data_IF_035554627046
#
_entry.id   IF_035554627046
#
_cell.length_a   1.000
_cell.length_b   1.000
_cell.length_c   1.000
_cell.angle_alpha   90.00
_cell.angle_beta   90.00
_cell.angle_gamma   90.00
#
_symmetry.space_group_name_H-M   'P 1'
#
loop_
_entity.id
_entity.type
_entity.pdbx_description
1 polymer ?
#
# COMPACT_ATOMS: atom_id res chain seq x y z
N UNK A 1 8.59 57.67 -43.46
CA UNK A 1 8.94 56.56 -43.07
C UNK A 1 9.30 56.46 -41.49
N UNK A 2 8.13 55.82 -41.09
CA UNK A 2 8.34 55.78 -39.55
C UNK A 2 9.16 53.97 -39.08
N UNK A 3 10.52 54.18 -38.37
CA UNK A 3 10.74 52.65 -38.07
C UNK A 3 9.65 52.35 -36.81
N UNK A 4 9.01 50.98 -36.96
CA UNK A 4 8.19 50.78 -35.95
C UNK A 4 9.02 49.48 -35.22
N UNK A 5 9.94 49.57 -34.88
CA UNK A 5 10.73 48.34 -33.71
C UNK A 5 9.87 48.19 -33.07
N UNK A 6 9.17 47.04 -33.61
CA UNK A 6 8.14 45.75 -32.61
C UNK A 6 9.29 44.85 -31.89
N UNK A 7 9.35 45.28 -30.93
CA UNK A 7 9.16 44.53 -29.60
C UNK A 7 9.73 43.21 -29.78
N UNK A 8 10.65 42.66 -30.10
CA UNK A 8 11.58 41.05 -29.95
C UNK A 8 11.60 41.13 -28.14
N UNK A 9 10.46 41.34 -27.58
CA UNK A 9 10.17 40.25 -26.61
C UNK A 9 10.35 38.90 -26.73
N UNK A 10 11.18 38.28 -27.27
CA UNK A 10 11.57 37.00 -27.06
C UNK A 10 11.15 36.70 -25.73
N UNK A 11 9.70 35.81 -26.20
CA UNK A 11 9.44 35.02 -25.42
C UNK A 11 10.26 33.90 -25.00
N UNK A 12 10.86 34.58 -23.81
CA UNK A 12 11.58 33.36 -22.87
C UNK A 12 10.17 32.23 -22.50
N UNK A 13 9.66 31.98 -23.07
CA UNK A 13 9.01 31.15 -23.05
C UNK A 13 9.63 29.56 -22.20
N UNK A 14 8.98 30.38 -20.88
CA UNK A 14 9.35 29.25 -19.29
C UNK A 14 8.50 28.27 -19.70
N UNK A 15 9.50 27.27 -20.21
CA UNK A 15 9.19 25.98 -20.75
C UNK A 15 9.15 25.31 -19.05
N UNK A 16 8.27 25.51 -18.49
CA UNK A 16 7.68 24.41 -17.16
C UNK A 16 8.03 23.22 -17.82
N UNK A 17 9.17 23.09 -18.14
CA UNK A 17 9.50 21.73 -17.77
C UNK A 17 8.54 21.11 -16.81
N UNK A 18 7.42 20.85 -17.63
CA UNK A 18 6.35 19.32 -16.50
C UNK A 18 7.24 18.17 -16.23
N UNK A 19 7.98 18.17 -14.96
CA UNK A 19 8.98 17.58 -14.20
C UNK A 19 8.16 16.40 -14.46
N UNK A 20 7.97 15.07 -15.35
CA UNK A 20 7.64 13.97 -15.63
C UNK A 20 7.58 13.26 -15.00
N UNK A 21 6.75 12.83 -13.81
CA UNK A 21 6.13 11.23 -13.15
C UNK A 21 6.62 10.28 -13.67
N UNK A 22 7.71 9.31 -13.76
CA UNK A 22 7.15 8.03 -14.40
C UNK A 22 7.63 6.99 -13.12
N UNK A 23 6.73 6.32 -12.93
CA UNK A 23 6.59 5.17 -12.17
C UNK A 23 6.12 3.82 -12.88
N UNK A 24 7.37 2.98 -12.60
CA UNK A 24 7.08 1.68 -13.02
C UNK A 24 6.90 0.65 -11.78
N UNK A 25 6.11 -0.34 -11.99
CA UNK A 25 6.48 -1.42 -11.39
C UNK A 25 6.11 -2.78 -11.60
N UNK A 26 7.74 -3.33 -11.56
CA UNK A 26 7.99 -4.54 -12.15
C UNK A 26 7.36 -6.13 -11.35
N UNK A 27 7.39 -6.94 -12.09
CA UNK A 27 7.45 -8.28 -11.77
C UNK A 27 8.45 -9.32 -11.64
N UNK A 28 9.10 -9.47 -10.51
CA UNK A 28 10.22 -10.18 -11.35
C UNK A 28 10.18 -11.42 -10.74
N UNK A 29 10.74 -12.63 -11.34
CA UNK A 29 11.17 -13.84 -10.62
C UNK A 29 12.27 -13.79 -9.72
N UNK A 30 11.81 -14.88 -8.67
CA UNK A 30 12.63 -14.84 -7.60
C UNK A 30 12.60 -16.03 -6.93
N UNK A 31 13.48 -16.36 -6.27
CA UNK A 31 13.58 -17.47 -5.80
C UNK A 31 14.26 -17.53 -4.08
N UNK A 32 13.62 -17.02 -3.37
CA UNK A 32 13.70 -16.56 -2.00
C UNK A 32 13.52 -17.64 -0.98
N UNK A 33 11.51 -17.49 -0.66
CA UNK A 33 11.78 -19.37 0.26
C UNK A 33 10.65 -19.75 -1.13
N UNK A 34 9.98 -19.50 -1.72
CA UNK A 34 9.81 -20.42 -3.02
C UNK A 34 9.86 -19.56 -4.00
N UNK A 35 9.61 -20.45 -5.71
CA UNK A 35 9.50 -20.35 -6.62
C UNK A 35 8.50 -19.89 -7.24
N UNK A 36 8.69 -18.19 -7.58
CA UNK A 36 7.52 -17.26 -7.54
C UNK A 36 7.92 -15.83 -7.92
N UNK A 37 7.56 -14.90 -7.72
CA UNK A 37 7.73 -13.33 -7.73
C UNK A 37 7.62 -12.57 -6.85
N UNK A 38 8.25 -11.50 -7.10
CA UNK A 38 8.53 -10.09 -6.04
C UNK A 38 8.48 -8.96 -7.17
N UNK A 39 7.63 -7.90 -6.05
CA UNK A 39 7.20 -6.69 -6.75
C UNK A 39 8.28 -5.53 -6.57
N UNK A 40 8.83 -4.57 -7.66
CA UNK A 40 10.20 -3.58 -7.29
C UNK A 40 8.58 -2.61 -8.09
N UNK A 41 9.13 -1.34 -6.91
CA UNK A 41 8.92 0.04 -7.40
C UNK A 41 10.01 0.86 -7.70
N UNK A 42 9.90 1.47 -9.10
CA UNK A 42 10.63 2.76 -9.03
C UNK A 42 9.93 3.97 -9.49
N UNK A 43 10.01 4.73 -9.18
CA UNK A 43 9.58 6.26 -9.44
C UNK A 43 11.10 7.12 -9.79
N UNK A 44 10.65 8.01 -11.58
CA UNK A 44 11.61 8.54 -11.31
C UNK A 44 10.58 10.61 -11.41
N UNK A 45 11.40 11.14 -10.38
CA UNK A 45 10.71 12.67 -10.02
C UNK A 45 11.90 13.50 -10.84
N UNK A 46 11.89 14.33 -11.30
CA UNK A 46 12.63 16.09 -11.15
C UNK A 46 13.94 15.67 -11.70
N UNK A 47 14.56 14.60 -12.54
CA UNK A 47 15.71 13.60 -12.37
C UNK A 47 16.21 13.07 -11.31
N UNK A 48 15.49 12.89 -9.94
CA UNK A 48 15.60 11.67 -9.35
C UNK A 48 15.16 10.46 -9.40
N UNK A 49 15.63 9.34 -9.12
CA UNK A 49 14.99 7.89 -9.39
C UNK A 49 15.24 7.70 -7.88
N UNK A 50 14.22 7.04 -7.87
CA UNK A 50 13.34 6.54 -6.11
C UNK A 50 13.29 4.92 -6.44
N UNK A 51 13.81 4.09 -5.72
CA UNK A 51 13.63 2.41 -6.14
C UNK A 51 13.40 1.52 -4.51
N UNK A 52 12.37 0.72 -4.87
CA UNK A 52 12.27 -0.50 -3.60
C UNK A 52 13.22 -1.34 -3.70
N UNK A 53 13.42 -2.57 -2.89
CA UNK A 53 14.46 -3.59 -2.87
C UNK A 53 13.26 -4.26 -2.71
N UNK A 54 12.92 -5.51 -3.54
CA UNK A 54 12.05 -6.66 -3.89
C UNK A 54 12.08 -7.32 -2.70
N UNK A 55 10.95 -7.91 -1.51
CA UNK A 55 11.14 -8.48 -0.40
C UNK A 55 11.74 -8.09 0.95
N UNK A 56 12.27 -6.68 0.63
CA UNK A 56 12.75 -5.64 1.77
C UNK A 56 11.50 -4.72 1.81
N UNK A 57 10.42 -4.99 3.01
CA UNK A 57 9.31 -4.73 3.49
C UNK A 57 10.39 -3.13 3.77
N UNK A 58 11.49 -2.86 4.44
CA UNK A 58 11.98 -2.05 4.99
C UNK A 58 11.97 -0.46 4.08
N UNK A 59 12.40 -0.83 2.61
CA UNK A 59 12.70 0.16 1.57
C UNK A 59 11.16 0.32 0.90
N UNK A 60 9.87 -0.33 1.25
CA UNK A 60 9.06 0.35 0.84
C UNK A 60 8.30 0.99 1.96
N UNK A 61 8.75 0.76 3.77
CA UNK A 61 7.78 1.55 4.57
C UNK A 61 8.32 3.49 4.52
N UNK A 62 9.30 3.88 4.14
CA UNK A 62 9.44 5.68 3.63
C UNK A 62 9.05 5.94 2.38
N UNK A 63 8.97 4.64 1.54
CA UNK A 63 8.93 4.79 0.19
C UNK A 63 8.17 6.45 -0.51
N UNK A 64 6.86 6.35 -0.20
CA UNK A 64 5.52 7.22 0.23
C UNK A 64 6.11 9.19 0.28
N UNK A 65 6.86 8.84 1.78
CA UNK A 65 7.34 10.05 1.72
C UNK A 65 8.09 10.86 1.11
N UNK A 66 8.78 10.51 -0.15
CA UNK A 66 9.27 11.14 -0.96
C UNK A 66 8.18 12.18 -1.61
N UNK A 67 7.22 11.93 -2.13
CA UNK A 67 5.80 12.60 -2.93
C UNK A 67 4.87 13.03 -1.72
N UNK A 68 4.00 14.04 -2.63
CA UNK A 68 3.05 14.67 -2.77
C UNK A 68 1.73 13.84 -2.35
N UNK A 69 0.91 13.91 -2.36
CA UNK A 69 -0.58 13.39 -2.00
C UNK A 69 -1.04 13.21 -3.34
N UNK A 70 -0.93 14.24 -4.23
CA UNK A 70 -1.47 13.33 -6.13
C UNK A 70 0.01 12.54 -6.49
N UNK A 71 0.75 12.83 -6.20
CA UNK A 71 1.96 11.73 -6.73
C UNK A 71 1.67 10.38 -5.84
N UNK A 72 1.24 10.72 -4.61
CA UNK A 72 1.26 8.95 -4.30
C UNK A 72 -0.15 8.09 -4.37
N UNK A 73 -0.96 8.70 -4.63
CA UNK A 73 -2.15 8.54 -5.40
C UNK A 73 -1.83 7.32 -6.50
N UNK A 74 -0.95 8.50 -7.42
CA UNK A 74 -0.76 8.14 -8.71
C UNK A 74 0.09 6.40 -8.64
N UNK A 75 0.87 6.48 -7.58
CA UNK A 75 1.57 5.58 -7.62
C UNK A 75 0.69 4.19 -7.04
N UNK A 76 0.14 4.38 -5.86
CA UNK A 76 -1.30 3.59 -5.64
C UNK A 76 -2.37 3.13 -6.78
N UNK A 77 -2.15 3.86 -7.35
CA UNK A 77 -2.99 3.16 -8.94
C UNK A 77 -2.22 2.40 -9.49
N UNK A 78 -1.00 2.90 -9.90
CA UNK A 78 0.11 1.65 -10.56
C UNK A 78 0.23 0.53 -9.88
N UNK A 79 0.17 0.35 -8.60
CA UNK A 79 0.30 -0.73 -7.83
C UNK A 79 -1.30 -1.71 -7.87
N UNK A 80 -2.23 -0.73 -7.80
CA UNK A 80 -3.69 -1.48 -8.20
C UNK A 80 -4.19 -2.51 -9.46
N UNK A 81 -3.30 -2.21 -10.12
CA UNK A 81 -2.80 -2.92 -11.41
C UNK A 81 -2.63 -4.63 -11.02
N UNK A 82 -2.27 -5.10 -9.91
CA UNK A 82 -1.52 -6.31 -9.66
C UNK A 82 -2.54 -7.00 -8.24
N UNK A 83 -3.75 -6.29 -7.92
CA UNK A 83 -4.39 -7.19 -7.29
C UNK A 83 -5.38 -7.71 -7.51
N UNK A 84 -5.48 -8.10 -9.02
CA UNK A 84 -5.64 -9.56 -10.05
C UNK A 84 -4.36 -10.53 -10.49
N UNK A 85 -3.34 -10.12 -9.98
CA UNK A 85 -2.30 -10.78 -10.20
C UNK A 85 -2.30 -11.93 -8.66
N UNK A 86 -2.33 -13.04 -8.92
CA UNK A 86 -2.80 -14.34 -8.49
C UNK A 86 -1.57 -15.46 -8.01
N UNK A 87 -0.39 -14.96 -8.78
CA UNK A 87 0.82 -15.96 -8.79
C UNK A 87 1.25 -15.62 -7.51
N UNK A 88 2.24 -16.87 -7.14
CA UNK A 88 2.55 -16.75 -5.95
C UNK A 88 3.71 -15.81 -5.70
N UNK A 89 3.52 -15.71 -4.27
CA UNK A 89 4.82 -14.39 -3.74
C UNK A 89 6.07 -15.35 -3.32
N UNK A 90 7.22 -15.00 -3.89
CA UNK A 90 8.58 -15.99 -3.47
C UNK A 90 8.63 -16.21 -1.85
N UNK A 91 8.44 -15.27 -0.84
CA UNK A 91 8.58 -14.99 0.07
C UNK A 91 7.50 -15.49 1.18
N UNK A 92 7.96 -16.35 2.18
CA UNK A 92 7.25 -17.22 2.67
C UNK A 92 6.79 -16.35 4.27
N UNK A 93 5.17 -16.26 4.45
CA UNK A 93 4.74 -15.54 5.09
C UNK A 93 5.60 -15.18 6.22
N UNK A 94 5.90 -14.26 6.90
CA UNK A 94 6.84 -13.99 8.14
C UNK A 94 5.78 -12.72 8.59
N UNK A 95 6.56 -12.59 9.56
CA UNK A 95 5.85 -11.26 10.46
C UNK A 95 6.92 -10.27 10.25
N UNK A 96 6.11 -8.89 10.23
CA UNK A 96 6.73 -7.74 9.78
C UNK A 96 6.02 -6.79 11.00
N UNK A 97 6.87 -6.73 11.70
CA UNK A 97 6.90 -6.08 13.03
C UNK A 97 6.96 -4.45 13.23
N UNK A 98 6.18 -3.77 13.64
CA UNK A 98 6.59 -2.34 12.92
C UNK A 98 8.09 -2.20 14.55
N UNK A 99 8.43 -0.54 13.86
CA UNK A 99 9.70 -0.64 14.55
C UNK A 99 9.40 0.09 16.06
N UNK A 100 8.49 0.91 16.28
CA UNK A 100 7.67 1.24 17.71
C UNK A 100 6.30 0.47 18.28
N UNK A 101 6.12 0.13 19.39
CA UNK A 101 4.97 -0.37 19.61
C UNK A 101 4.61 -1.99 20.03
N UNK A 102 3.68 -2.25 20.32
CA UNK A 102 3.49 -3.61 20.70
C UNK A 102 2.03 -4.03 19.02
N UNK A 103 2.55 -5.31 18.88
CA UNK A 103 1.82 -5.62 17.72
C UNK A 103 0.61 -6.27 18.08
N UNK A 104 -0.39 -5.62 18.37
CA UNK A 104 -1.85 -6.15 18.51
C UNK A 104 -2.15 -7.38 17.76
N UNK A 105 -1.84 -7.06 16.53
CA UNK A 105 -2.17 -8.48 15.59
C UNK A 105 -1.16 -9.04 15.46
N UNK A 106 -0.51 -9.53 16.39
CA UNK A 106 0.59 -10.71 16.28
C UNK A 106 -0.53 -12.09 16.37
N UNK A 107 -0.88 -12.74 15.13
CA UNK A 107 -1.34 -13.94 15.39
C UNK A 107 -0.59 -14.82 15.87
N UNK A 108 -1.20 -15.69 16.34
CA UNK A 108 -0.19 -16.95 16.84
C UNK A 108 -0.35 -17.92 16.28
N UNK A 109 -0.61 -18.11 15.37
CA UNK A 109 -1.47 -19.59 14.81
C UNK A 109 -1.32 -19.46 13.18
N UNK A 110 -1.19 -18.67 12.60
CA UNK A 110 -1.24 -19.07 10.78
C UNK A 110 -0.60 -20.21 10.59
N UNK A 111 -0.92 -21.22 10.00
CA UNK A 111 -0.67 -22.41 9.32
C UNK A 111 -0.51 -21.73 7.58
N UNK A 112 -1.09 -20.85 7.48
CA UNK A 112 -0.69 -20.75 6.03
C UNK A 112 0.53 -19.68 5.82
N UNK A 113 1.83 -20.45 4.79
CA UNK A 113 3.12 -20.20 4.92
C UNK A 113 3.55 -19.65 3.57
N UNK A 114 2.30 -19.40 2.51
CA UNK A 114 2.57 -18.96 1.11
C UNK A 114 1.24 -17.89 0.78
N UNK A 115 1.24 -17.10 0.13
CA UNK A 115 0.57 -15.51 -0.47
C UNK A 115 0.76 -15.20 -1.91
N UNK A 116 -0.53 -14.96 -2.34
CA UNK A 116 -0.31 -14.26 -3.75
C UNK A 116 0.36 -12.76 -3.84
N UNK A 117 0.98 -12.25 -4.95
CA UNK A 117 1.30 -10.73 -5.37
C UNK A 117 0.33 -10.41 -5.38
N UNK A 118 -1.31 -10.37 -5.45
CA UNK A 118 -2.25 -9.49 -5.11
C UNK A 118 -2.33 -9.12 -3.61
N UNK A 119 -2.24 -10.34 -2.70
CA UNK A 119 -2.35 -10.01 -1.18
C UNK A 119 -0.71 -9.13 -0.73
N UNK A 120 0.19 -9.68 -1.31
CA UNK A 120 1.66 -8.67 -1.43
C UNK A 120 1.86 -7.38 -1.49
N UNK A 121 1.00 -7.18 -2.76
CA UNK A 121 0.68 -5.73 -3.53
C UNK A 121 -0.44 -5.03 -2.35
N UNK A 122 -1.02 -5.32 -1.61
CA UNK A 122 -2.08 -4.67 -1.10
C UNK A 122 -1.60 -4.64 0.73
N UNK A 123 -0.40 -5.45 1.06
CA UNK A 123 0.26 -5.23 2.29
C UNK A 123 1.20 -4.50 2.10
N UNK A 124 1.84 -4.40 0.80
CA UNK A 124 3.05 -2.91 0.77
C UNK A 124 1.82 -1.73 0.87
N UNK A 125 0.90 -2.04 0.25
CA UNK A 125 0.05 -0.64 0.30
C UNK A 125 -0.08 -0.42 1.65
N UNK A 126 -0.48 -0.69 2.30
CA UNK A 126 -0.74 -0.97 3.98
C UNK A 126 0.73 -0.32 4.62
N UNK A 127 1.93 -0.36 4.36
CA UNK A 127 2.81 -0.68 4.71
C UNK A 127 3.78 0.71 4.50
N UNK A 128 3.65 0.98 3.36
CA UNK A 128 3.64 2.68 2.60
C UNK A 128 2.81 3.38 3.34
N UNK A 129 1.29 3.33 3.56
CA UNK A 129 0.91 4.23 3.73
C UNK A 129 0.13 5.25 5.15
N UNK A 130 -0.10 3.72 6.18
CA UNK A 130 0.21 3.67 7.38
C UNK A 130 1.49 3.50 8.75
N UNK A 131 2.03 2.89 7.94
CA UNK A 131 4.00 2.62 8.70
C UNK A 131 3.87 1.99 9.65
N UNK A 132 4.15 2.09 10.58
CA UNK A 132 4.18 1.19 11.81
C UNK A 132 2.83 1.01 12.90
N UNK A 133 1.56 2.02 12.23
CA UNK A 133 0.50 2.01 12.62
C UNK A 133 -0.47 0.47 11.84
N UNK A 134 0.52 0.09 10.40
CA UNK A 134 0.12 -1.17 9.92
C UNK A 134 -0.44 -2.25 10.82
N UNK A 135 0.29 -2.24 12.47
CA UNK A 135 0.38 -3.60 13.30
C UNK A 135 -0.91 -3.06 13.57
N UNK A 136 -1.67 -2.12 13.96
CA UNK A 136 -3.43 -1.74 14.27
C UNK A 136 -4.65 -2.63 12.96
N UNK A 137 -3.71 -3.60 12.15
CA UNK A 137 -4.33 -4.47 11.08
C UNK A 137 -4.10 -5.40 10.84
N UNK A 138 -2.32 -5.58 10.43
CA UNK A 138 -1.60 -6.82 10.55
C UNK A 138 -0.48 -6.66 10.02
N UNK A 139 0.30 -7.61 11.03
CA UNK A 139 1.86 -7.61 10.95
C UNK A 139 2.05 -9.08 10.13
N UNK A 140 1.23 -9.68 9.21
CA UNK A 140 1.48 -10.77 8.14
C UNK A 140 0.45 -10.37 6.91
N UNK A 141 1.26 -10.34 5.60
CA UNK A 141 0.70 -10.94 4.42
C UNK A 141 -0.51 -12.28 4.08
N UNK A 142 -1.38 -11.68 4.67
CA UNK A 142 -2.09 -12.75 5.13
C UNK A 142 -4.00 -12.35 5.26
N UNK A 143 -4.86 -13.14 4.86
CA UNK A 143 -5.93 -12.61 4.73
C UNK A 143 -6.54 -13.21 5.87
N UNK A 144 -7.94 -13.43 6.48
CA UNK A 144 -8.60 -13.95 7.22
C UNK A 144 -10.33 -13.98 7.02
N UNK A 145 -10.93 -15.06 6.84
CA UNK A 145 -12.41 -14.93 6.92
C UNK A 145 -13.23 -15.19 7.94
N UNK A 146 -14.12 -14.23 8.29
CA UNK A 146 -14.26 -14.41 10.04
C UNK A 146 -15.64 -15.02 9.83
N UNK A 147 -16.01 -15.55 9.20
CA UNK A 147 -17.42 -16.49 9.07
C UNK A 147 -16.88 -18.08 9.06
N UNK A 148 -15.65 -18.14 8.82
CA UNK A 148 -15.25 -19.71 8.24
C UNK A 148 -14.09 -19.92 9.75
N UNK A 149 -13.71 -18.56 9.85
CA UNK A 149 -12.28 -18.34 11.37
C UNK A 149 -11.24 -19.39 10.50
N UNK A 150 -11.22 -18.96 9.74
CA UNK A 150 -10.05 -19.89 8.67
C UNK A 150 -8.83 -18.45 8.28
N UNK A 151 -7.61 -18.78 7.84
CA UNK A 151 -7.10 -17.86 7.03
C UNK A 151 -6.92 -18.40 5.64
N UNK A 152 -6.70 -17.52 4.56
CA UNK A 152 -7.68 -17.83 3.33
C UNK A 152 -6.10 -18.23 2.34
N UNK A 153 -5.75 -18.96 1.80
CA UNK A 153 -4.87 -19.83 1.27
C UNK A 153 -4.45 -18.58 -0.12
N UNK A 154 -3.58 -18.89 -0.62
CA UNK A 154 -2.97 -18.36 -1.31
C UNK A 154 -3.65 -18.32 -2.65
N UNK A 155 -4.25 -19.27 -2.93
CA UNK A 155 -4.79 -19.13 -4.78
C UNK A 155 -5.97 -18.78 -4.08
N UNK A 156 -6.95 -19.24 -2.98
CA UNK A 156 -8.65 -18.42 -2.98
C UNK A 156 -8.74 -17.59 -3.57
N UNK A 157 -9.30 -17.33 -5.01
CA UNK A 157 -9.35 -16.28 -5.62
C UNK A 157 -10.23 -15.22 -5.86
N UNK A 158 -10.89 -16.01 -5.07
CA UNK A 158 -12.59 -15.51 -4.87
C UNK A 158 -12.38 -14.55 -3.41
N UNK A 159 -11.98 -15.08 -2.13
CA UNK A 159 -11.69 -14.21 -0.99
C UNK A 159 -10.42 -13.18 -1.11
N UNK A 160 -9.67 -13.69 -1.89
CA UNK A 160 -8.60 -12.38 -2.42
C UNK A 160 -9.29 -11.21 -2.83
N UNK A 161 -9.66 -11.68 -4.16
CA UNK A 161 -10.74 -10.34 -4.98
C UNK A 161 -11.73 -9.36 -4.28
N UNK A 162 -12.29 -10.30 -2.91
CA UNK A 162 -13.14 -9.68 -2.66
C UNK A 162 -12.45 -8.15 -1.61
N UNK A 163 -11.31 -8.67 -1.14
CA UNK A 163 -10.59 -7.75 -0.18
C UNK A 163 -9.93 -6.50 -1.46
N UNK A 164 -9.34 -7.20 -2.51
CA UNK A 164 -9.21 -5.91 -3.88
C UNK A 164 -9.87 -5.00 -3.92
N UNK A 165 -11.50 -5.70 -4.02
CA UNK A 165 -12.17 -4.53 -4.87
C UNK A 165 -12.40 -3.57 -3.34
N UNK A 166 -12.48 -3.91 -2.15
CA UNK A 166 -12.39 -2.95 -1.07
C UNK A 166 -10.70 -1.83 -1.51
N UNK A 167 -9.77 -2.22 -1.85
CA UNK A 167 -8.70 -1.88 -1.96
C UNK A 167 -9.16 -0.94 -3.17
N UNK A 168 -9.52 -1.10 -3.86
CA UNK A 168 -10.02 -0.50 -5.61
C UNK A 168 -10.91 0.80 -5.15
N UNK A 169 -11.90 0.42 -4.57
CA UNK A 169 -12.91 1.57 -3.84
C UNK A 169 -11.90 2.85 -3.31
N UNK A 170 -11.26 2.22 -2.03
CA UNK A 170 -10.17 2.98 -1.49
C UNK A 170 -9.78 3.65 -2.02
N UNK A 171 -8.52 3.59 -3.14
CA UNK A 171 -8.01 4.41 -3.69
C UNK A 171 -8.38 5.57 -4.89
N UNK A 172 -9.98 4.67 -5.37
CA UNK A 172 -10.68 5.66 -6.25
C UNK A 172 -11.35 6.89 -5.38
N UNK A 173 -11.57 6.94 -3.55
CA UNK A 173 -11.62 7.94 -2.90
C UNK A 173 -10.57 8.82 -3.07
N UNK A 174 -9.57 8.49 -2.92
CA UNK A 174 -8.30 8.89 -2.36
C UNK A 174 -7.82 10.46 -3.56
N UNK A 175 -8.32 9.42 -5.38
CA UNK A 175 -8.40 10.31 -5.99
C UNK A 175 -9.48 11.34 -6.41
N UNK A 176 -10.43 11.22 -5.76
CA UNK A 176 -11.18 12.31 -5.89
C UNK A 176 -11.12 13.96 -4.33
N UNK A 177 -9.57 13.41 -3.96
CA UNK A 177 -9.64 14.60 -3.01
C UNK A 177 -9.34 14.12 -1.52
N UNK A 178 -10.54 13.05 -1.18
CA UNK A 178 -10.37 12.54 0.34
C UNK A 178 -8.89 12.22 0.67
N UNK A 179 -8.75 12.74 1.83
CA UNK A 179 -7.26 12.75 2.67
C UNK A 179 -7.18 11.45 2.94
N UNK A 180 -5.93 10.86 3.18
CA UNK A 180 -5.39 9.23 3.74
C UNK A 180 -5.50 9.51 5.42
N UNK A 181 -6.48 8.78 5.96
CA UNK A 181 -6.46 8.99 7.77
C UNK A 181 -5.99 7.04 8.06
N UNK A 182 -5.45 7.37 9.33
CA UNK A 182 -5.20 6.53 10.28
C UNK A 182 -6.80 5.17 10.58
N UNK A 183 -7.56 6.07 10.30
CA UNK A 183 -9.07 5.92 10.19
C UNK A 183 -9.55 5.03 9.13
N UNK A 184 -8.99 4.68 7.90
CA UNK A 184 -9.23 3.98 6.88
C UNK A 184 -8.29 2.53 7.32
N UNK A 185 -7.80 2.29 8.66
CA UNK A 185 -7.27 1.35 8.82
C UNK A 185 -8.62 0.20 9.30
N UNK A 186 -9.72 0.83 9.69
CA UNK A 186 -10.66 0.15 10.10
C UNK A 186 -11.87 -0.15 8.94
N UNK A 187 -12.03 0.41 8.12
CA UNK A 187 -12.37 0.60 7.04
C UNK A 187 -12.15 -1.13 5.94
N UNK A 188 -10.58 -1.63 6.59
CA UNK A 188 -10.54 -2.92 6.12
C UNK A 188 -10.34 -3.96 6.92
N UNK A 189 -11.00 -3.43 8.04
CA UNK A 189 -11.73 -4.40 9.04
C UNK A 189 -13.26 -4.36 8.65
N UNK A 190 -13.77 -3.90 8.42
CA UNK A 190 -15.33 -3.65 8.65
C UNK A 190 -16.12 -5.33 7.78
N UNK A 191 -15.40 -5.48 6.93
CA UNK A 191 -15.98 -6.83 5.52
C UNK A 191 -15.48 -8.20 6.16
N UNK A 192 -16.37 -9.28 5.99
CA UNK A 192 -16.30 -10.46 5.91
C UNK A 192 -14.58 -11.38 5.66
N UNK A 193 -13.75 -10.71 4.95
CA UNK A 193 -12.51 -11.13 4.39
C UNK A 193 -11.67 -9.78 5.01
N UNK A 194 -10.88 -10.04 6.20
CA UNK A 194 -10.08 -8.75 6.73
C UNK A 194 -8.45 -9.53 6.92
N UNK A 195 -7.84 -8.54 6.97
CA UNK A 195 -6.23 -8.92 7.55
C UNK A 195 -6.13 -10.32 8.45
N UNK A 196 -5.57 -11.32 8.77
CA UNK A 196 -4.87 -11.91 9.49
C UNK A 196 -4.52 -11.24 11.12
N UNK A 197 -4.90 -11.30 12.21
CA UNK A 197 -4.74 -10.89 13.51
C UNK A 197 -5.68 -9.43 13.41
N UNK A 198 -6.77 -9.04 12.76
CA UNK A 198 -7.45 -7.99 12.54
C UNK A 198 -8.69 -8.22 13.71
N UNK A 199 -8.77 -9.43 13.48
CA UNK A 199 -9.84 -10.63 14.45
C UNK A 199 -9.94 -10.37 16.08
N UNK A 200 -8.50 -10.00 16.57
CA UNK A 200 -8.04 -9.57 17.97
C UNK A 200 -8.77 -8.13 17.66
N UNK A 201 -8.81 -7.24 17.35
CA UNK A 201 -9.23 -5.53 17.14
C UNK A 201 -10.53 -5.17 17.37
N UNK A 202 -11.79 -6.49 17.09
CA UNK A 202 -12.96 -6.55 16.95
C UNK A 202 -13.71 -6.25 18.09
N UNK A 203 -13.13 -6.60 19.43
CA UNK A 203 -13.54 -5.81 20.75
C UNK A 203 -13.60 -4.56 20.67
N UNK A 204 -15.04 -3.96 21.18
CA UNK A 204 -15.13 -2.52 20.93
C UNK A 204 -14.31 -2.10 21.92
N UNK A 205 -13.75 -2.23 22.86
CA UNK A 205 -12.93 -1.73 23.84
C UNK A 205 -11.85 -1.42 23.10
N UNK A 206 -11.23 -1.96 22.27
CA UNK A 206 -10.16 -1.89 21.53
C UNK A 206 -9.86 -0.89 20.14
N UNK A 207 -11.73 -0.87 19.60
CA UNK A 207 -11.73 -0.04 18.83
C UNK A 207 -11.39 1.73 19.20
N UNK A 208 -12.34 1.63 20.67
CA UNK A 208 -12.49 2.81 20.97
C UNK A 208 -11.22 3.50 22.03
N UNK A 209 -10.22 2.02 22.02
CA UNK A 209 -8.77 2.75 22.47
C UNK A 209 -8.09 3.51 21.58
N UNK A 210 -7.80 2.88 20.03
CA UNK A 210 -7.45 3.01 19.10
C UNK A 210 -7.90 5.26 18.62
N UNK A 211 -9.25 4.98 18.76
CA UNK A 211 -10.09 6.13 18.43
C UNK A 211 -9.48 7.24 19.14
N UNK A 212 -9.51 7.25 20.38
CA UNK A 212 -8.85 7.77 21.78
C UNK A 212 -7.94 7.85 21.56
N UNK A 213 -6.31 7.44 21.03
CA UNK A 213 -5.38 7.40 20.88
C UNK A 213 -4.91 8.07 19.70
N UNK A 214 -5.89 8.11 18.76
CA UNK A 214 -5.60 8.67 17.01
C UNK A 214 -6.10 9.83 17.07
N UNK A 215 -7.41 10.41 18.16
CA UNK A 215 -7.93 11.82 17.54
C UNK A 215 -7.44 12.83 17.68
N UNK A 216 -6.38 12.73 18.95
CA UNK A 216 -5.38 13.91 18.93
C UNK A 216 -4.64 14.32 17.81
N UNK A 217 -4.20 13.75 16.70
CA UNK A 217 -3.84 14.16 15.01
C UNK A 217 -4.15 14.89 14.72
N UNK A 218 -5.48 15.15 14.22
CA UNK A 218 -5.70 15.98 13.38
C UNK A 218 -5.72 17.41 13.69
N UNK A 219 -4.45 17.97 14.33
CA UNK A 219 -4.37 19.03 13.93
C UNK A 219 -3.12 19.68 12.92
#
# INVERSE_FOLDING_TARGET
MRYIIFLLLFGISIHSYAQKLKIFVTREKSHLDYDGYLLRLKVIKDGKSYETKPGDYESWFYFLRNFDLKDRVRILKKLSKYFDDYSLCSKSVKAVFPRVGIPRTADRFSTEKKYSIAVETMFLINWMIFGDHTCFMSTYPILYNKRQEVHIAYNDVKSIKKMAAVYKAWIRKKEQGEKMSLYDIFQFNGEDIIWGGSQNLEDQSTVRFFENSFKMDDL
#
